data_IF_261947662128
#
_entry.id   IF_261947662128
#
_cell.length_a   1.000
_cell.length_b   1.000
_cell.length_c   1.000
_cell.angle_alpha   90.00
_cell.angle_beta   90.00
_cell.angle_gamma   90.00
#
_symmetry.space_group_name_H-M   'P 1'
#
loop_
_entity.id
_entity.type
_entity.pdbx_description
1 polymer ?
#
# COMPACT_ATOMS: atom_id res chain seq x y z
N UNK A 1 -6.52 17.12 7.47
CA UNK A 1 -5.24 16.03 6.99
C UNK A 1 -4.49 16.72 6.19
N UNK A 2 -3.59 16.73 5.72
CA UNK A 2 -1.78 17.28 5.31
C UNK A 2 -1.18 16.30 4.57
N UNK A 3 -1.49 16.36 2.81
CA UNK A 3 -0.65 15.45 2.30
C UNK A 3 0.47 16.43 1.81
N UNK A 4 1.73 15.85 2.13
CA UNK A 4 2.90 16.63 2.15
C UNK A 4 4.15 15.36 1.62
N UNK A 5 5.28 15.66 1.01
CA UNK A 5 6.51 14.57 1.01
C UNK A 5 7.02 14.68 2.43
N UNK A 6 7.29 13.37 2.40
CA UNK A 6 8.35 12.52 3.66
C UNK A 6 9.33 13.81 3.67
N UNK A 7 9.85 13.54 5.06
CA UNK A 7 11.45 14.18 5.91
C UNK A 7 11.55 12.98 6.34
N UNK A 8 12.57 13.33 6.68
CA UNK A 8 13.77 12.13 7.71
C UNK A 8 12.73 11.75 8.80
N UNK A 9 12.30 12.99 9.43
CA UNK A 9 11.60 12.29 10.99
C UNK A 9 10.18 11.33 10.31
N UNK A 10 9.92 11.50 9.58
CA UNK A 10 8.67 10.56 9.03
C UNK A 10 8.67 8.96 9.06
N UNK A 11 9.93 8.16 9.82
CA UNK A 11 10.53 7.06 9.62
C UNK A 11 9.67 6.17 10.31
N UNK A 12 8.19 6.32 11.14
CA UNK A 12 7.26 5.83 11.55
C UNK A 12 6.18 5.40 10.78
N UNK A 13 6.77 6.04 9.38
CA UNK A 13 6.05 5.23 7.89
C UNK A 13 6.09 3.43 7.80
N UNK A 14 7.25 3.04 8.03
CA UNK A 14 7.55 1.48 8.27
C UNK A 14 6.87 0.95 9.79
N UNK A 15 6.39 1.51 10.61
CA UNK A 15 5.45 1.13 11.69
C UNK A 15 4.18 0.87 11.38
N UNK A 16 3.82 1.28 10.00
CA UNK A 16 2.26 1.20 10.33
C UNK A 16 1.80 -0.46 9.95
N UNK A 17 0.89 -0.48 10.86
CA UNK A 17 0.07 -1.77 10.72
C UNK A 17 -0.73 -2.20 9.15
N UNK A 18 -0.27 -2.61 8.32
CA UNK A 18 -0.83 -2.61 6.69
C UNK A 18 -2.07 -4.57 6.58
N UNK A 19 -1.51 -4.91 7.97
CA UNK A 19 -2.74 -5.77 7.80
C UNK A 19 -3.93 -5.56 7.53
N UNK A 20 -4.71 -6.81 7.18
CA UNK A 20 -6.05 -6.22 6.58
C UNK A 20 -6.86 -7.53 7.07
N UNK A 21 -8.03 -7.36 7.23
CA UNK A 21 -9.67 -8.48 7.26
C UNK A 21 -10.20 -8.50 6.15
N UNK A 22 -10.62 -9.36 5.48
CA UNK A 22 -11.70 -9.39 4.20
C UNK A 22 -12.61 -10.52 4.61
N UNK A 23 -13.79 -10.36 3.88
CA UNK A 23 -14.92 -11.16 3.26
C UNK A 23 -15.02 -12.22 2.23
N UNK A 24 -13.87 -10.99 1.29
CA UNK A 24 -13.46 -11.62 0.22
C UNK A 24 -12.38 -11.95 -0.07
N UNK A 25 -11.80 -12.23 -1.61
CA UNK A 25 -10.71 -12.79 -2.38
C UNK A 25 -11.06 -12.78 -3.98
N UNK A 26 -9.75 -11.94 -4.61
CA UNK A 26 -9.82 -13.06 -5.71
C UNK A 26 -9.64 -13.94 -6.00
N UNK A 27 -10.34 -14.92 -6.37
CA UNK A 27 -9.81 -16.42 -7.11
C UNK A 27 -9.10 -15.93 -8.50
N UNK A 28 -7.74 -16.50 -8.42
CA UNK A 28 -7.26 -16.28 -10.25
C UNK A 28 -7.00 -18.33 -10.22
N UNK A 29 -7.76 -18.22 -11.76
CA UNK A 29 -7.77 -19.23 -12.32
C UNK A 29 -6.82 -19.58 -13.46
N UNK A 30 -6.23 -20.12 -14.10
CA UNK A 30 -5.63 -19.82 -15.11
C UNK A 30 -6.59 -20.36 -16.72
N UNK A 31 -6.27 -20.33 -17.62
CA UNK A 31 -7.04 -20.86 -18.88
C UNK A 31 -5.97 -20.80 -19.46
N UNK A 32 -6.46 -21.22 -20.96
CA UNK A 32 -5.60 -21.54 -21.95
C UNK A 32 -4.43 -20.63 -22.73
N UNK A 33 -5.01 -19.73 -22.61
CA UNK A 33 -4.74 -18.36 -23.12
C UNK A 33 -4.63 -17.39 -22.34
N UNK A 34 -4.87 -17.57 -20.86
CA UNK A 34 -4.16 -16.50 -20.00
C UNK A 34 -4.69 -16.92 -18.54
N UNK A 35 -5.57 -15.71 -18.10
CA UNK A 35 -6.57 -16.32 -16.42
C UNK A 35 -7.76 -15.17 -16.17
N UNK A 36 -8.59 -15.94 -15.45
CA UNK A 36 -9.71 -15.35 -15.04
C UNK A 36 -9.65 -14.90 -13.77
N UNK A 37 -10.00 -13.88 -13.20
CA UNK A 37 -10.65 -13.14 -11.94
C UNK A 37 -11.51 -13.44 -11.36
N UNK A 38 -12.17 -14.02 -10.30
CA UNK A 38 -13.76 -14.17 -10.28
C UNK A 38 -13.86 -13.52 -8.53
N UNK A 39 -14.36 -12.60 -8.06
CA UNK A 39 -14.53 -11.97 -6.72
C UNK A 39 -15.05 -13.60 -6.10
N UNK A 40 -14.53 -14.20 -4.48
CA UNK A 40 -15.47 -15.02 -3.71
C UNK A 40 -15.38 -14.57 -2.59
N UNK A 41 -16.57 -14.57 -1.90
CA UNK A 41 -16.61 -14.51 -0.43
C UNK A 41 -16.15 -15.85 -0.34
N UNK A 42 -15.17 -16.09 1.76
CA UNK A 42 -14.78 -16.20 2.31
C UNK A 42 -15.58 -17.28 3.26
N UNK A 43 -15.79 -18.39 3.66
CA UNK A 43 -16.35 -18.97 4.66
C UNK A 43 -16.23 -18.48 6.03
N UNK A 44 -14.96 -17.85 6.36
CA UNK A 44 -14.91 -17.09 7.70
C UNK A 44 -13.97 -15.60 7.11
N UNK A 45 -13.95 -14.49 8.14
CA UNK A 45 -12.79 -13.22 7.59
C UNK A 45 -11.54 -14.21 7.34
N UNK A 46 -10.95 -13.68 6.36
CA UNK A 46 -9.90 -13.66 6.48
C UNK A 46 -8.34 -12.84 7.04
N UNK A 47 -7.44 -13.04 7.52
CA UNK A 47 -6.94 -11.75 8.26
C UNK A 47 -5.39 -12.00 7.33
N UNK A 48 -4.94 -11.13 6.69
CA UNK A 48 -3.95 -10.95 5.81
C UNK A 48 -2.98 -10.03 6.92
N UNK A 49 -1.59 -10.67 7.13
CA UNK A 49 -0.95 -10.12 7.66
C UNK A 49 0.38 -9.62 6.73
N UNK A 50 1.48 -8.79 6.91
CA UNK A 50 2.69 -8.88 5.88
C UNK A 50 3.73 -8.82 6.88
N UNK A 51 4.54 -10.17 7.35
CA UNK A 51 5.85 -9.96 7.93
C UNK A 51 6.73 -9.01 7.56
N UNK A 52 7.40 -8.65 8.96
CA UNK A 52 8.55 -7.73 8.22
C UNK A 52 9.91 -8.74 8.08
N UNK A 53 9.79 -8.79 6.62
CA UNK A 53 10.37 -9.89 6.05
C UNK A 53 11.71 -8.70 5.66
N UNK A 54 12.99 -9.40 6.48
CA UNK A 54 14.33 -9.22 5.40
C UNK A 54 14.64 -9.84 3.78
N UNK A 55 13.19 -9.74 3.44
CA UNK A 55 13.27 -10.87 1.99
C UNK A 55 13.12 -9.47 0.64
N UNK A 56 14.29 -9.10 0.53
CA UNK A 56 14.72 -8.89 -0.69
C UNK A 56 13.83 -9.81 -1.62
N UNK A 57 13.94 -8.92 -2.86
CA UNK A 57 12.84 -9.43 -4.41
C UNK A 57 11.55 -9.09 -4.49
N UNK A 58 11.26 -7.89 -4.22
CA UNK A 58 10.44 -6.72 -4.86
C UNK A 58 11.52 -5.14 -5.30
N UNK A 59 12.37 -5.40 -5.70
CA UNK A 59 12.76 -4.85 -6.95
C UNK A 59 13.16 -3.58 -5.84
N UNK A 60 14.67 -3.38 -5.08
CA UNK A 60 15.12 -2.80 -4.02
C UNK A 60 15.56 -1.22 -4.79
N UNK A 61 14.44 -0.62 -4.94
CA UNK A 61 14.50 0.73 -5.85
C UNK A 61 14.63 1.76 -4.69
N UNK A 62 15.07 2.26 -3.99
CA UNK A 62 14.40 3.49 -3.14
C UNK A 62 13.84 4.33 -4.12
N UNK A 63 12.67 4.69 -2.98
CA UNK A 63 11.63 5.17 -3.89
C UNK A 63 11.92 6.55 -4.88
N UNK A 64 11.35 6.62 -5.82
CA UNK A 64 11.67 8.10 -6.40
C UNK A 64 11.08 9.21 -5.67
N UNK A 65 10.13 9.38 -5.14
CA UNK A 65 9.46 10.34 -4.33
C UNK A 65 8.43 9.15 -3.19
N UNK A 66 8.19 9.79 -2.02
CA UNK A 66 7.15 9.40 -0.86
C UNK A 66 6.85 10.43 -0.27
N UNK A 67 5.41 10.46 -0.36
CA UNK A 67 4.80 11.01 0.27
C UNK A 67 3.94 10.21 1.50
N UNK A 68 3.60 11.81 2.02
CA UNK A 68 2.75 11.34 3.49
C UNK A 68 1.43 12.04 3.78
N UNK A 69 0.36 11.11 4.30
CA UNK A 69 -0.66 11.91 4.84
C UNK A 69 -0.38 12.15 6.61
N UNK A 70 -0.34 13.11 6.64
CA UNK A 70 -0.40 14.07 8.26
C UNK A 70 -1.94 14.47 9.07
N UNK A 71 -1.94 14.25 10.27
CA UNK A 71 -2.73 15.13 10.72
C UNK A 71 -2.53 16.16 11.49
N UNK A 72 -3.97 16.63 12.10
CA UNK A 72 -3.29 18.03 12.72
C UNK A 72 -2.61 18.02 13.71
N UNK A 73 -2.14 16.66 14.59
CA UNK A 73 -1.06 16.56 15.37
C UNK A 73 -0.21 16.16 15.02
N UNK A 74 0.46 15.84 13.63
CA UNK A 74 1.48 15.87 13.40
C UNK A 74 1.64 14.59 12.70
N UNK A 75 1.14 13.74 13.18
CA UNK A 75 1.07 11.53 13.43
C UNK A 75 1.02 11.29 11.83
N UNK A 76 1.81 10.71 10.71
CA UNK A 76 1.88 10.21 9.80
C UNK A 76 0.41 8.73 10.19
N UNK A 77 -0.54 9.46 9.16
CA UNK A 77 -1.71 8.21 8.98
C UNK A 77 -1.72 7.91 7.69
N UNK A 78 -0.59 7.98 6.63
CA UNK A 78 -0.81 7.00 5.52
C UNK A 78 0.49 7.75 4.97
N UNK A 79 1.12 6.53 3.78
CA UNK A 79 2.29 6.84 3.16
C UNK A 79 2.03 5.98 1.70
N UNK A 80 2.23 7.29 0.88
CA UNK A 80 2.69 6.37 -0.67
C UNK A 80 4.06 6.33 -1.22
N UNK A 81 4.77 5.15 -1.82
CA UNK A 81 6.15 5.42 -2.43
C UNK A 81 5.70 5.60 -3.63
N UNK A 82 6.76 5.89 -4.66
CA UNK A 82 6.52 5.96 -6.27
C UNK A 82 7.97 5.72 -6.51
N UNK A 83 8.17 5.06 -7.54
CA UNK A 83 8.98 4.57 -8.09
C UNK A 83 8.88 5.37 -9.96
N UNK A 84 9.76 6.07 -10.26
CA UNK A 84 9.63 6.54 -11.99
C UNK A 84 10.63 5.93 -12.77
N UNK A 85 10.15 5.26 -13.95
CA UNK A 85 10.62 4.37 -14.54
C UNK A 85 10.90 5.03 -16.15
N UNK A 86 12.06 5.60 -16.79
CA UNK A 86 12.12 6.83 -17.67
C UNK A 86 11.68 5.93 -19.10
N UNK A 87 12.36 4.90 -19.23
CA UNK A 87 12.26 3.74 -20.51
C UNK A 87 10.47 3.84 -20.85
N UNK A 88 10.20 3.52 -20.13
CA UNK A 88 8.42 3.23 -20.33
C UNK A 88 7.55 4.37 -19.91
N UNK A 89 8.18 5.61 -19.09
CA UNK A 89 6.96 6.81 -18.94
C UNK A 89 6.67 5.89 -17.42
N UNK A 90 6.62 4.60 -16.96
CA UNK A 90 5.86 4.56 -16.47
C UNK A 90 6.39 4.99 -14.43
N UNK A 91 4.69 5.50 -14.01
CA UNK A 91 5.14 5.85 -12.39
C UNK A 91 4.66 4.19 -11.58
N UNK A 92 5.33 3.67 -10.92
CA UNK A 92 4.60 2.57 -9.86
C UNK A 92 4.47 3.13 -8.63
N UNK A 93 3.29 2.44 -8.14
CA UNK A 93 3.19 2.81 -6.43
C UNK A 93 3.84 1.04 -5.93
N UNK A 94 4.84 1.62 -5.36
CA UNK A 94 5.46 0.38 -4.97
C UNK A 94 4.83 -0.38 -3.20
N UNK A 95 4.99 1.21 -2.73
CA UNK A 95 3.53 0.74 -1.55
C UNK A 95 2.90 1.93 -1.18
N UNK A 96 1.29 1.55 -0.76
CA UNK A 96 0.29 2.26 -0.27
C UNK A 96 -0.17 2.17 0.95
N UNK A 97 -0.16 2.41 2.06
CA UNK A 97 -0.63 2.15 3.38
C UNK A 97 -1.34 3.37 4.25
N UNK A 98 -2.06 3.08 4.95
CA UNK A 98 -3.57 3.70 5.83
C UNK A 98 -3.54 3.15 6.98
N UNK A 99 -3.36 3.74 8.03
CA UNK A 99 -3.43 3.30 9.63
C UNK A 99 -4.70 3.00 9.86
N UNK A 100 -4.67 1.54 10.51
CA UNK A 100 -6.67 1.35 10.83
C UNK A 100 -7.56 1.78 11.07
N UNK A 101 -7.17 2.74 11.97
CA UNK A 101 -7.80 3.60 12.80
C UNK A 101 -8.50 4.94 11.72
N UNK A 102 -7.35 4.89 10.92
CA UNK A 102 -7.49 6.16 9.64
C UNK A 102 -8.28 5.51 8.33
N UNK A 103 -8.40 4.40 8.19
CA UNK A 103 -9.42 3.77 6.90
C UNK A 103 -10.60 4.37 6.84
N UNK A 104 -10.82 4.36 5.09
CA UNK A 104 -12.29 4.81 4.82
C UNK A 104 -12.78 6.13 4.86
N UNK A 105 -11.61 6.79 5.17
CA UNK A 105 -11.62 8.43 5.52
C UNK A 105 -10.80 9.48 4.51
N UNK A 106 -10.84 8.53 3.40
CA UNK A 106 -10.58 8.68 2.16
C UNK A 106 -8.84 9.34 1.84
N UNK A 107 -8.34 9.10 2.62
CA UNK A 107 -7.09 8.99 3.12
C UNK A 107 -6.22 8.60 1.71
N UNK A 108 -5.97 7.33 1.19
CA UNK A 108 -5.60 6.72 0.24
C UNK A 108 -6.02 7.12 -0.70
N UNK A 109 -7.11 7.92 -1.40
CA UNK A 109 -7.28 9.01 -2.55
C UNK A 109 -6.80 10.23 -2.60
N UNK A 110 -6.40 10.66 -1.56
CA UNK A 110 -5.80 11.84 -1.67
C UNK A 110 -4.27 12.25 -1.66
N UNK A 111 -3.57 10.24 -1.01
CA UNK A 111 -2.56 10.04 -1.62
C UNK A 111 -2.17 10.12 -3.06
N UNK A 112 -3.12 9.26 -4.00
CA UNK A 112 -3.37 8.67 -5.41
C UNK A 112 -3.15 9.67 -6.11
#
# INVERSE_FOLDING_TARGET
MTIREATPDDDTVNRIDDSFTTDTIIEIRPTGDGFVLTERTTSSPIRKEFPDETSVEAGDKEPSARFVAVDEHGAVCGVIDLVSESWNRRVSVTELKVRPAQRRRGIGRQLM
#
